data_IF_673164516639
#
_entry.id   IF_673164516639
#
_cell.length_a   1.000
_cell.length_b   1.000
_cell.length_c   1.000
_cell.angle_alpha   90.00
_cell.angle_beta   90.00
_cell.angle_gamma   90.00
#
_symmetry.space_group_name_H-M   'P 1'
#
loop_
_entity.id
_entity.type
_entity.pdbx_description
1 polymer ?
#
# COMPACT_ATOMS: atom_id res chain seq x y z
N UNK A 1 -25.53 6.01 8.48
CA UNK A 1 -25.07 5.22 7.15
C UNK A 1 -26.78 5.40 6.15
N UNK A 2 -27.70 6.07 6.64
CA UNK A 2 -29.17 5.69 6.37
C UNK A 2 -29.26 6.92 5.23
N UNK A 3 -28.46 8.10 5.37
CA UNK A 3 -28.21 9.28 4.27
C UNK A 3 -27.56 9.11 3.33
N UNK A 4 -26.61 8.00 3.50
CA UNK A 4 -26.12 7.55 1.84
C UNK A 4 -26.56 6.97 0.60
N UNK A 5 -26.59 7.51 -0.54
CA UNK A 5 -27.40 7.35 -1.55
C UNK A 5 -26.89 5.48 -1.85
N UNK A 6 -27.67 4.44 -2.44
CA UNK A 6 -27.80 3.32 -2.64
C UNK A 6 -26.21 3.16 -3.50
N UNK A 7 -25.98 4.32 -3.94
CA UNK A 7 -24.88 3.52 -4.85
C UNK A 7 -23.36 3.64 -4.00
N UNK A 8 -23.08 4.22 -2.75
CA UNK A 8 -21.92 4.28 -1.98
C UNK A 8 -21.59 2.81 -1.12
N UNK A 9 -20.65 2.50 -1.30
CA UNK A 9 -20.21 1.38 -0.46
C UNK A 9 -19.57 1.88 1.09
N UNK A 10 -19.05 2.73 1.26
CA UNK A 10 -18.46 3.06 2.29
C UNK A 10 -18.17 4.90 2.96
N UNK A 11 -17.64 5.46 3.88
CA UNK A 11 -17.73 5.90 4.12
C UNK A 11 -16.60 5.92 5.03
N UNK A 12 -15.34 6.51 4.74
CA UNK A 12 -13.81 6.74 5.51
C UNK A 12 -13.18 8.31 5.78
N UNK A 13 -12.47 7.65 7.16
CA UNK A 13 -12.23 8.84 7.56
C UNK A 13 -10.56 9.09 8.07
N UNK A 14 -10.30 10.32 8.61
CA UNK A 14 -8.93 10.41 9.30
C UNK A 14 -8.80 10.03 10.01
N UNK A 15 -7.15 9.84 10.67
CA UNK A 15 -7.14 8.57 12.16
C UNK A 15 -5.95 9.47 12.81
N UNK A 16 -5.95 9.41 14.10
CA UNK A 16 -4.22 9.52 15.14
C UNK A 16 -3.62 8.42 14.98
N UNK A 17 -2.10 8.29 14.71
CA UNK A 17 -1.70 7.08 15.25
C UNK A 17 -0.58 7.50 16.17
N UNK A 18 -0.43 6.80 17.25
CA UNK A 18 -0.10 7.12 18.48
C UNK A 18 1.43 6.06 18.40
N UNK A 19 2.77 6.25 18.48
CA UNK A 19 3.79 5.50 18.20
C UNK A 19 4.41 5.20 19.54
N UNK A 20 5.45 4.69 20.07
CA UNK A 20 5.56 4.64 21.64
C UNK A 20 7.27 5.88 21.23
N UNK A 21 7.04 6.25 22.66
CA UNK A 21 7.89 7.54 22.61
C UNK A 21 7.98 8.61 21.64
N UNK A 22 7.41 8.58 20.68
CA UNK A 22 7.09 9.70 19.97
C UNK A 22 5.66 10.48 20.20
N UNK A 23 5.60 11.71 19.10
CA UNK A 23 4.31 12.67 19.25
C UNK A 23 3.18 12.08 18.46
N UNK A 24 2.12 11.93 18.24
CA UNK A 24 1.19 11.33 18.06
C UNK A 24 1.05 12.06 16.75
N UNK A 25 1.03 11.29 15.54
CA UNK A 25 0.78 11.51 13.89
C UNK A 25 -0.66 11.95 13.34
N UNK A 26 -1.41 12.96 13.36
CA UNK A 26 -2.52 12.89 12.14
C UNK A 26 -2.41 12.46 10.89
N UNK A 27 -3.67 11.29 10.89
CA UNK A 27 -3.27 11.33 9.02
C UNK A 27 -4.63 11.28 8.38
N UNK A 28 -4.49 12.42 7.82
CA UNK A 28 -5.64 13.10 7.33
C UNK A 28 -5.98 12.10 5.56
N UNK A 29 -7.33 12.48 5.45
CA UNK A 29 -7.65 11.98 4.47
C UNK A 29 -8.25 13.11 3.70
N UNK A 30 -8.67 12.89 2.24
CA UNK A 30 -9.20 13.96 1.66
C UNK A 30 -10.54 14.07 1.84
N UNK A 31 -11.60 14.89 1.84
CA UNK A 31 -12.79 15.10 1.86
C UNK A 31 -13.35 14.92 0.43
N UNK A 32 -14.00 13.75 -0.18
CA UNK A 32 -14.07 13.07 -1.08
C UNK A 32 -15.93 12.54 -1.06
N UNK A 33 -15.95 13.08 -2.55
CA UNK A 33 -17.67 12.27 -2.58
C UNK A 33 -17.61 11.63 -4.03
N UNK A 34 -17.93 10.58 -4.45
CA UNK A 34 -18.76 9.72 -5.44
C UNK A 34 -17.45 8.40 -5.87
N UNK A 35 -17.56 8.56 -7.37
CA UNK A 35 -16.27 7.22 -7.77
C UNK A 35 -14.97 7.90 -7.79
N UNK A 36 -13.99 7.46 -6.95
CA UNK A 36 -12.61 8.02 -6.89
C UNK A 36 -12.10 6.90 -8.00
N UNK A 37 -10.57 7.58 -8.42
CA UNK A 37 -10.10 6.95 -9.24
C UNK A 37 -8.69 5.70 -8.44
N UNK A 38 -9.14 4.53 -8.84
CA UNK A 38 -9.01 3.31 -8.49
C UNK A 38 -7.53 3.13 -8.32
N UNK A 39 -6.19 3.73 -8.45
CA UNK A 39 -5.12 3.97 -8.58
C UNK A 39 -4.39 4.35 -7.41
N UNK A 40 -5.53 5.47 -6.90
CA UNK A 40 -5.63 6.00 -5.94
C UNK A 40 -5.74 5.59 -4.18
N UNK A 41 -6.31 4.50 -4.51
CA UNK A 41 -6.50 3.24 -3.20
C UNK A 41 -4.92 2.98 -2.56
N UNK A 42 -5.02 3.27 -1.41
CA UNK A 42 -3.95 3.35 -0.65
C UNK A 42 -2.64 4.42 -1.10
N UNK A 43 -3.02 5.22 -1.69
CA UNK A 43 -2.07 6.54 -1.89
C UNK A 43 -2.09 7.44 -0.93
N UNK A 44 -1.90 8.91 -0.86
CA UNK A 44 -1.59 9.84 0.29
C UNK A 44 -3.11 10.47 0.26
N UNK A 45 -3.43 10.90 -0.77
CA UNK A 45 -4.59 11.91 -1.37
C UNK A 45 -5.80 10.84 -1.76
N UNK A 46 -5.49 9.42 -1.62
CA UNK A 46 -7.38 8.67 -2.16
C UNK A 46 -7.57 8.13 -0.98
N UNK A 47 -7.78 6.28 -1.14
CA UNK A 47 -9.22 5.78 -0.46
C UNK A 47 -7.75 4.96 0.62
N UNK A 48 -8.38 5.36 1.72
CA UNK A 48 -7.47 4.22 2.85
C UNK A 48 -7.37 2.84 2.51
N UNK A 49 -5.93 2.33 2.24
CA UNK A 49 -6.26 1.08 2.10
C UNK A 49 -6.39 0.39 3.07
N UNK A 50 -6.39 0.19 4.50
CA UNK A 50 -6.80 -0.37 5.84
C UNK A 50 -8.30 -0.05 5.83
N UNK A 51 -8.85 -1.27 6.20
CA UNK A 51 -10.03 -1.55 6.56
C UNK A 51 -10.56 -0.69 7.34
N UNK A 52 -10.05 -0.28 8.45
CA UNK A 52 -10.39 0.11 10.04
C UNK A 52 -10.53 2.10 9.69
N UNK A 53 -9.89 2.48 8.47
CA UNK A 53 -10.36 3.49 8.30
C UNK A 53 -11.90 3.68 7.84
N UNK A 54 -12.66 2.60 7.47
CA UNK A 54 -13.88 2.82 6.54
C UNK A 54 -15.25 1.98 7.60
N UNK A 55 -16.84 2.61 7.56
CA UNK A 55 -17.61 2.10 7.54
C UNK A 55 -18.01 1.81 6.48
N UNK A 56 -18.33 0.18 6.18
CA UNK A 56 -19.14 -0.18 5.38
C UNK A 56 -20.26 -0.56 5.30
N UNK A 57 -21.53 -0.69 3.93
CA UNK A 57 -22.03 -1.71 4.19
C UNK A 57 -22.34 -2.96 3.90
N UNK A 58 -23.03 -3.22 4.70
CA UNK A 58 -22.73 -4.78 5.25
C UNK A 58 -23.17 -5.92 3.71
N UNK A 59 -24.52 -4.99 2.95
CA UNK A 59 -25.14 -5.53 2.04
C UNK A 59 -23.93 -5.93 0.52
N UNK A 60 -22.94 -4.72 0.81
CA UNK A 60 -21.94 -4.82 -0.77
C UNK A 60 -20.77 -6.09 0.43
N UNK A 61 -20.26 -6.16 1.57
CA UNK A 61 -19.48 -6.97 1.74
C UNK A 61 -19.65 -8.07 1.24
N UNK A 62 -21.15 -8.65 1.63
CA UNK A 62 -21.62 -9.83 1.10
C UNK A 62 -21.51 -10.24 -0.21
N UNK A 63 -22.01 -9.33 -1.09
CA UNK A 63 -21.96 -9.03 -2.31
C UNK A 63 -20.90 -9.51 -3.20
N UNK A 64 -19.46 -8.71 -2.82
CA UNK A 64 -18.15 -9.16 -2.58
C UNK A 64 -17.55 -10.24 -2.07
N UNK A 65 -18.44 -10.91 -1.33
CA UNK A 65 -17.91 -12.11 -0.43
C UNK A 65 -16.81 -12.09 0.45
N UNK A 66 -16.68 -10.94 0.72
CA UNK A 66 -16.01 -10.67 2.19
C UNK A 66 -14.30 -10.71 1.08
N UNK A 67 -13.39 -10.85 2.51
CA UNK A 67 -12.05 -11.21 1.96
C UNK A 67 -11.85 -12.38 1.05
N UNK A 68 -10.36 -11.90 0.46
CA UNK A 68 -9.83 -13.29 -0.52
C UNK A 68 -9.34 -14.00 0.91
N UNK A 69 -9.50 -14.73 0.90
CA UNK A 69 -8.73 -15.88 1.80
C UNK A 69 -7.60 -16.24 1.36
N UNK A 70 -7.28 -16.48 0.14
CA UNK A 70 -5.74 -16.58 0.17
C UNK A 70 -4.81 -16.12 -0.20
N UNK A 71 -5.19 -14.56 0.22
CA UNK A 71 -4.07 -13.62 0.63
C UNK A 71 -3.70 -13.47 2.31
N UNK A 72 -2.49 -13.52 2.62
CA UNK A 72 -1.88 -13.14 4.08
C UNK A 72 -2.00 -11.87 4.06
N UNK A 73 -1.62 -11.10 3.39
CA UNK A 73 -0.90 -9.09 3.52
C UNK A 73 -1.75 -8.98 2.15
N UNK A 74 -2.64 -7.64 2.38
CA UNK A 74 -3.05 -6.55 1.45
C UNK A 74 -4.45 -7.00 1.24
N UNK A 75 -5.47 -7.69 1.71
CA UNK A 75 -6.06 -8.51 1.72
C UNK A 75 -7.63 -7.47 2.33
N UNK A 76 -7.03 -6.60 3.20
CA UNK A 76 -8.16 -5.33 3.16
C UNK A 76 -7.70 -4.28 1.83
N UNK A 77 -6.54 -4.52 1.16
CA UNK A 77 -6.59 -3.57 0.16
C UNK A 77 -7.13 -3.99 -1.10
N UNK A 78 -6.87 -5.46 -1.51
CA UNK A 78 -7.60 -6.19 -2.30
C UNK A 78 -9.15 -6.34 -2.09
N UNK A 79 -9.68 -6.73 -1.27
CA UNK A 79 -11.25 -6.12 -0.43
C UNK A 79 -11.59 -4.45 -1.57
N UNK A 80 -10.82 -3.70 -0.56
CA UNK A 80 -11.17 -2.02 -1.33
C UNK A 80 -11.28 -1.89 -2.62
N UNK A 81 -10.23 -2.47 -3.28
CA UNK A 81 -9.78 -2.55 -4.95
C UNK A 81 -11.07 -2.94 -5.50
N UNK A 82 -11.62 -4.06 -4.98
CA UNK A 82 -12.82 -4.93 -5.83
C UNK A 82 -13.97 -4.29 -5.15
N UNK A 83 -14.12 -3.27 -4.16
CA UNK A 83 -15.80 -2.43 -3.96
C UNK A 83 -15.33 -1.51 -5.17
N UNK A 84 -13.99 -0.95 -4.84
CA UNK A 84 -14.16 0.83 -5.39
C UNK A 84 -14.25 0.36 -7.47
N UNK A 85 -14.24 -0.23 -7.84
CA UNK A 85 -14.28 -0.90 -9.01
C UNK A 85 -16.00 -0.53 -9.19
N UNK A 86 -16.84 -0.94 -8.33
CA UNK A 86 -18.11 -0.94 -8.98
C UNK A 86 -18.96 0.28 -8.10
N UNK A 87 -18.48 0.51 -6.78
CA UNK A 87 -19.35 1.90 -5.95
C UNK A 87 -18.44 3.10 -5.59
N UNK A 88 -19.47 4.01 -4.81
CA UNK A 88 -18.84 5.41 -4.39
C UNK A 88 -18.51 5.58 -3.44
N UNK A 89 -17.80 5.98 -2.90
CA UNK A 89 -16.90 6.04 -1.60
C UNK A 89 -17.41 7.49 -0.79
N UNK A 90 -17.21 7.96 0.20
CA UNK A 90 -17.26 9.47 0.57
C UNK A 90 -16.09 9.68 1.91
N UNK A 91 -15.17 10.14 1.88
CA UNK A 91 -14.35 10.72 2.53
C UNK A 91 -14.54 11.82 3.42
N UNK A 92 -14.37 11.85 4.77
CA UNK A 92 -14.81 12.96 5.82
C UNK A 92 -13.87 13.05 6.49
N UNK A 93 -12.97 14.60 6.71
CA UNK A 93 -11.75 14.89 7.07
C UNK A 93 -12.28 15.38 8.48
N UNK A 94 -12.21 14.22 9.33
CA UNK A 94 -12.67 13.92 10.60
C UNK A 94 -11.92 12.83 11.39
N UNK A 95 -11.10 12.79 12.34
CA UNK A 95 -10.89 11.80 13.26
C UNK A 95 -11.91 10.62 13.71
N UNK A 96 -11.83 9.23 12.94
CA UNK A 96 -12.98 8.26 13.70
C UNK A 96 -12.17 7.59 14.60
N UNK A 97 -11.07 7.41 14.67
CA UNK A 97 -10.44 6.53 15.41
C UNK A 97 -8.66 6.66 15.71
N UNK A 98 -8.04 6.18 16.90
CA UNK A 98 -6.55 6.05 17.00
C UNK A 98 -6.14 4.49 17.09
N UNK A 99 -4.74 4.66 16.48
CA UNK A 99 -4.17 3.89 16.05
C UNK A 99 -2.95 3.62 16.51
N UNK A 100 -2.72 2.90 17.59
CA UNK A 100 -1.63 2.16 18.38
C UNK A 100 -0.79 1.45 17.59
N UNK A 101 0.56 2.12 16.93
CA UNK A 101 1.55 1.43 16.35
C UNK A 101 2.36 0.71 17.62
N UNK A 102 2.13 -0.41 17.16
CA UNK A 102 3.60 -1.23 18.02
C UNK A 102 4.89 -1.52 17.53
N UNK A 103 5.51 -2.10 17.94
CA UNK A 103 7.26 -2.50 17.25
C UNK A 103 7.36 -3.44 17.41
N UNK A 104 6.29 -4.97 17.66
CA UNK A 104 6.44 -5.94 17.61
C UNK A 104 5.52 -6.73 16.71
N UNK A 105 5.01 -5.43 15.62
CA UNK A 105 3.98 -5.46 14.85
C UNK A 105 4.14 -6.65 13.55
N UNK A 106 3.45 -7.48 13.70
CA UNK A 106 3.57 -9.19 12.59
C UNK A 106 4.34 -8.33 11.27
N UNK A 107 3.60 -7.33 10.57
CA UNK A 107 3.84 -6.60 9.52
C UNK A 107 5.58 -5.95 9.87
N UNK A 108 6.38 -5.85 10.88
CA UNK A 108 7.81 -5.72 10.67
C UNK A 108 8.87 -6.42 10.99
N UNK A 109 8.71 -7.73 11.29
CA UNK A 109 9.39 -8.64 11.64
C UNK A 109 10.33 -8.92 11.01
N UNK A 110 9.81 -9.88 9.77
CA UNK A 110 10.99 -9.84 8.39
C UNK A 110 10.32 -9.56 7.11
N UNK A 111 11.61 -7.91 6.40
CA UNK A 111 11.58 -7.65 5.40
C UNK A 111 11.14 -8.53 4.27
N UNK A 112 11.12 -9.61 4.24
CA UNK A 112 11.28 -10.36 2.85
C UNK A 112 9.12 -10.92 3.04
N UNK A 113 9.36 -11.04 4.05
CA UNK A 113 7.50 -11.56 4.58
C UNK A 113 6.58 -10.62 3.80
N UNK A 114 6.82 -9.42 4.21
CA UNK A 114 5.55 -8.05 3.69
C UNK A 114 5.98 -7.92 1.80
N UNK A 115 7.47 -8.02 2.03
CA UNK A 115 7.89 -7.69 0.22
C UNK A 115 6.94 -8.83 -0.66
N UNK A 116 7.08 -10.27 -0.65
CA UNK A 116 6.41 -11.55 -0.58
C UNK A 116 5.22 -11.19 -0.69
N UNK A 117 4.41 -10.80 0.53
CA UNK A 117 2.84 -10.96 0.59
C UNK A 117 2.68 -9.51 -0.51
N UNK A 118 3.21 -8.66 -0.22
CA UNK A 118 3.04 -7.08 -1.53
C UNK A 118 2.80 -7.91 -2.98
N UNK A 119 3.75 -8.69 -3.68
CA UNK A 119 3.71 -9.64 -4.58
C UNK A 119 2.83 -10.71 -5.05
N UNK A 120 2.20 -11.34 -4.01
CA UNK A 120 1.05 -12.03 -3.93
C UNK A 120 -0.35 -11.37 -4.22
N UNK A 121 0.14 -10.30 -3.40
CA UNK A 121 -1.46 -9.08 -3.73
C UNK A 121 -1.35 -8.29 -5.49
N UNK A 122 -0.50 -7.79 -5.37
CA UNK A 122 -0.30 -7.53 -6.82
C UNK A 122 -0.56 -8.69 -7.93
N UNK A 123 0.48 -9.41 -7.91
CA UNK A 123 0.13 -10.22 -8.99
C UNK A 123 -1.76 -11.14 -8.45
N UNK A 124 -2.02 -11.09 -7.46
CA UNK A 124 -3.52 -11.30 -7.48
C UNK A 124 -4.62 -10.33 -8.22
N UNK A 125 -4.07 -8.51 -8.36
CA UNK A 125 -4.38 -7.43 -8.58
C UNK A 125 -4.56 -7.65 -10.39
N UNK A 126 -3.27 -7.91 -10.25
CA UNK A 126 -3.14 -8.53 -12.26
C UNK A 126 -3.80 -9.06 -12.41
N UNK A 127 -3.98 -10.50 -12.60
CA UNK A 127 -4.83 -11.52 -13.02
C UNK A 127 -6.18 -11.31 -12.89
N UNK A 128 -6.91 -10.59 -11.39
CA UNK A 128 -8.26 -9.63 -11.51
C UNK A 128 -8.41 -8.97 -12.31
N UNK A 129 -7.64 -8.09 -12.56
CA UNK A 129 -7.65 -7.05 -12.99
C UNK A 129 -8.27 -5.86 -12.80
N UNK A 130 -7.70 -5.83 -11.31
CA UNK A 130 -8.36 -4.88 -10.30
C UNK A 130 -7.41 -3.49 -10.69
N UNK A 131 -6.22 -3.63 -11.30
CA UNK A 131 -5.27 -2.16 -11.18
C UNK A 131 -5.07 -1.95 -12.56
N UNK A 132 -4.99 -0.95 -13.07
CA UNK A 132 -3.72 -1.12 -14.65
C UNK A 132 -2.64 -1.56 -14.71
N UNK A 133 -1.79 -2.20 -15.65
CA UNK A 133 -0.33 -2.71 -15.91
C UNK A 133 0.08 -2.07 -15.18
N UNK A 134 0.15 -0.54 -15.54
CA UNK A 134 1.01 0.13 -15.63
C UNK A 134 1.26 0.62 -13.51
N UNK A 135 0.32 0.70 -13.03
CA UNK A 135 -0.23 1.11 -11.73
C UNK A 135 0.29 -0.33 -10.82
N UNK A 136 0.16 -1.87 -11.23
CA UNK A 136 1.05 -2.76 -10.73
C UNK A 136 2.40 -2.40 -11.10
N UNK A 137 3.29 -2.49 -12.04
CA UNK A 137 4.54 -1.86 -11.93
C UNK A 137 5.27 -0.74 -11.24
N UNK A 138 4.28 0.01 -11.12
CA UNK A 138 4.50 1.53 -9.92
C UNK A 138 4.67 1.05 -8.76
N UNK A 139 3.93 0.02 -8.32
CA UNK A 139 3.54 -0.27 -6.98
C UNK A 139 4.83 -1.95 -6.87
N UNK A 140 5.40 -2.78 -7.55
CA UNK A 140 6.27 -3.49 -8.02
C UNK A 140 7.66 -2.56 -7.54
N UNK A 141 7.32 -1.80 -7.90
CA UNK A 141 9.13 -0.70 -8.49
C UNK A 141 9.31 -0.26 -6.81
N UNK A 142 8.29 0.29 -5.91
CA UNK A 142 8.17 0.81 -4.58
C UNK A 142 8.08 -0.66 -3.73
N UNK A 143 7.75 -1.55 -4.15
CA UNK A 143 7.69 -2.60 -2.91
C UNK A 143 9.04 -3.00 -2.30
N UNK A 144 9.75 -3.31 -3.91
CA UNK A 144 11.49 -3.17 -4.21
C UNK A 144 12.16 -2.51 -3.20
N UNK A 145 11.70 -1.01 -3.76
CA UNK A 145 12.58 -0.18 -3.30
C UNK A 145 12.64 -0.14 -1.78
N UNK A 146 11.29 -0.72 -1.13
CA UNK A 146 10.95 -0.80 0.13
C UNK A 146 12.17 -1.83 0.78
N UNK A 147 11.83 -2.82 0.43
CA UNK A 147 12.61 -3.60 0.50
C UNK A 147 14.36 -3.53 0.64
N UNK A 148 14.95 -3.11 -0.47
CA UNK A 148 16.35 -2.33 0.00
C UNK A 148 16.31 -1.42 0.66
N UNK A 149 15.21 -0.61 1.42
CA UNK A 149 15.20 -0.01 2.52
C UNK A 149 15.61 -0.03 3.77
N UNK A 150 14.49 -1.76 3.91
CA UNK A 150 15.09 -2.67 5.32
C UNK A 150 16.03 -2.98 4.99
N UNK A 151 16.48 -3.50 4.23
CA UNK A 151 18.17 -4.48 3.91
C UNK A 151 18.91 -3.51 4.34
N UNK A 152 18.99 -2.50 3.85
CA UNK A 152 20.41 -1.53 4.21
C UNK A 152 20.39 -1.03 5.57
N UNK A 153 19.13 -0.43 6.40
CA UNK A 153 18.86 -0.43 7.69
C UNK A 153 19.51 -1.39 8.68
N UNK A 154 19.18 -2.09 8.23
CA UNK A 154 20.02 -4.31 8.71
C UNK A 154 20.42 -3.89 8.28
N UNK A 155 21.84 -3.24 7.85
CA UNK A 155 23.23 -3.49 6.93
C UNK A 155 23.43 -5.15 6.65
N UNK A 156 22.94 -5.71 5.82
CA UNK A 156 22.75 -6.38 4.80
C UNK A 156 23.78 -6.21 3.91
N UNK A 157 24.71 -7.37 3.50
CA UNK A 157 25.80 -6.74 2.02
C UNK A 157 25.41 -6.67 0.94
N UNK A 158 26.09 -5.41 -0.19
CA UNK A 158 25.54 -4.80 -0.97
C UNK A 158 25.16 -5.65 -2.01
N UNK A 159 26.22 -6.73 -1.92
CA UNK A 159 26.37 -8.20 -3.06
C UNK A 159 24.45 -8.48 -3.31
N UNK A 160 23.99 -8.66 -1.58
CA UNK A 160 22.60 -9.40 -1.36
C UNK A 160 21.45 -8.10 -2.26
N UNK A 161 22.10 -6.54 -1.97
CA UNK A 161 20.80 -5.85 -1.88
C UNK A 161 20.74 -5.42 -3.40
N UNK A 162 22.33 -5.58 -4.14
CA UNK A 162 22.45 -5.01 -5.46
C UNK A 162 21.45 -5.28 -6.65
N UNK A 163 20.88 -6.77 -6.68
CA UNK A 163 19.55 -7.99 -7.58
C UNK A 163 18.67 -6.90 -7.37
N UNK A 164 18.04 -6.34 -5.90
CA UNK A 164 16.86 -5.71 -5.31
C UNK A 164 16.76 -4.33 -6.37
N UNK A 165 18.23 -3.78 -6.37
CA UNK A 165 17.98 -2.46 -6.67
C UNK A 165 17.96 -2.79 -8.13
N UNK A 166 18.23 -3.31 -8.94
CA UNK A 166 18.30 -4.00 -10.28
C UNK A 166 17.04 -4.10 -11.03
N UNK A 167 16.65 -5.13 -10.49
CA UNK A 167 14.89 -5.57 -10.61
C UNK A 167 14.20 -4.44 -10.67
N UNK A 168 14.40 -3.39 -9.25
CA UNK A 168 13.41 -2.34 -9.37
C UNK A 168 13.58 -1.34 -10.15
N UNK A 169 14.60 -1.08 -11.29
CA UNK A 169 14.52 -0.44 -12.35
C UNK A 169 14.77 -0.98 -13.48
N UNK A 170 14.55 -2.49 -13.55
CA UNK A 170 14.31 -3.18 -14.59
C UNK A 170 12.88 -3.06 -14.84
N UNK A 171 11.81 -3.02 -13.83
CA UNK A 171 10.65 -2.92 -14.13
C UNK A 171 10.07 -1.03 -14.13
N UNK A 172 11.15 -0.15 -13.96
CA UNK A 172 10.93 1.17 -14.02
C UNK A 172 11.59 1.67 -13.55
N UNK A 173 12.40 2.34 -14.91
CA UNK A 173 13.55 3.84 -14.92
C UNK A 173 13.12 4.39 -13.65
N UNK A 174 14.55 5.40 -12.73
CA UNK A 174 14.14 6.31 -11.75
C UNK A 174 13.87 6.88 -12.74
N UNK A 175 12.55 7.96 -11.47
CA UNK A 175 11.50 9.25 -11.62
C UNK A 175 12.17 10.16 -10.81
N UNK A 176 13.29 10.23 -10.07
CA UNK A 176 13.21 11.26 -9.13
C UNK A 176 14.62 11.15 -8.85
N UNK A 177 15.32 12.29 -8.18
CA UNK A 177 16.78 12.45 -8.00
C UNK A 177 17.30 11.34 -6.81
N UNK A 178 16.54 10.95 -5.67
CA UNK A 178 17.14 10.09 -4.76
C UNK A 178 16.96 8.15 -5.51
N UNK A 179 16.46 8.12 -6.43
CA UNK A 179 16.14 7.06 -7.24
C UNK A 179 17.32 7.25 -8.15
N UNK A 180 17.31 7.91 -8.70
CA UNK A 180 18.73 8.06 -9.31
C UNK A 180 20.26 7.98 -8.97
N UNK A 181 20.17 8.65 -7.75
CA UNK A 181 21.62 8.51 -6.92
C UNK A 181 21.55 6.65 -6.53
N UNK A 182 20.66 6.62 -5.56
CA UNK A 182 20.98 5.05 -5.92
C UNK A 182 21.09 3.93 -6.91
N UNK A 183 20.76 4.48 -8.18
CA UNK A 183 20.74 3.78 -9.24
C UNK A 183 22.31 3.85 -9.45
N UNK A 184 23.04 5.32 -9.37
CA UNK A 184 24.22 5.48 -9.77
C UNK A 184 25.39 4.57 -9.17
N UNK A 185 25.31 5.22 -7.63
CA UNK A 185 25.50 4.03 -6.55
C UNK A 185 25.82 2.78 -6.52
N UNK A 186 25.19 2.04 -7.17
CA UNK A 186 24.95 0.47 -7.24
C UNK A 186 25.38 -0.12 -8.57
N UNK A 187 25.07 1.05 -9.53
CA UNK A 187 26.41 0.48 -10.44
C UNK A 187 28.57 1.03 -10.33
N UNK A 188 28.45 2.02 -9.59
CA UNK A 188 29.53 1.82 -9.11
C UNK A 188 30.15 1.07 -8.19
N UNK A 189 29.12 0.61 -7.45
CA UNK A 189 29.52 -0.41 -6.40
C UNK A 189 29.44 -1.62 -6.90
N UNK A 190 29.11 -2.26 -8.05
CA UNK A 190 28.96 -3.59 -9.08
C UNK A 190 30.58 -3.41 -9.08
N UNK A 191 31.32 -2.28 -9.60
CA UNK A 191 32.63 -2.02 -10.19
C UNK A 191 33.72 -2.34 -8.82
N UNK A 192 33.26 -1.72 -7.53
CA UNK A 192 34.00 -2.07 -6.61
C UNK A 192 34.22 -3.61 -6.19
N UNK A 193 33.04 -4.61 -6.62
CA UNK A 193 32.77 -5.67 -5.43
C UNK A 193 33.49 -6.67 -6.42
N UNK A 194 33.89 -6.58 -7.63
CA UNK A 194 34.58 -7.43 -8.55
C UNK A 194 35.83 -7.39 -8.70
#
# INVERSE_FOLDING_TARGET
>A
MESLGKDYASIFCSRIECLENKSNLTIEVPETDGKLDICLVGRKNGIPGQITNHLFRKDILIEVKGYNELLNFNEDFELILRIAKKWMFRGVNKVGFIQHIRKDSWSKSDPYIAYNGVEEFLETALNKKLLPLIEINHRRKENRLSLVKKLLVQRVKWSEITPHIDEAFDIMRPQNIKEYMLFILNKFMKILII
#
